data_IF_741128699020
#
_entry.id   IF_741128699020
#
_cell.length_a   1.000
_cell.length_b   1.000
_cell.length_c   1.000
_cell.angle_alpha   90.00
_cell.angle_beta   90.00
_cell.angle_gamma   90.00
#
_symmetry.space_group_name_H-M   'P 1'
#
loop_
_entity.id
_entity.type
_entity.pdbx_description
1 polymer ?
#
# COMPACT_ATOMS: atom_id res chain seq x y z
N UNK A 1 1.36 -15.15 11.19
CA UNK A 1 2.68 -14.88 11.91
C UNK A 1 3.70 -16.03 11.02
N UNK A 2 4.64 -15.88 9.93
CA UNK A 2 5.50 -16.79 8.98
C UNK A 2 6.40 -17.17 10.53
N UNK A 3 7.14 -16.76 11.17
CA UNK A 3 7.83 -16.83 12.05
C UNK A 3 7.18 -17.56 13.14
N UNK A 4 6.27 -17.59 13.37
CA UNK A 4 5.46 -18.15 14.82
C UNK A 4 4.86 -19.84 13.71
N UNK A 5 4.91 -19.55 12.81
CA UNK A 5 4.46 -21.28 12.00
C UNK A 5 5.63 -21.98 11.85
N UNK A 6 7.22 -21.06 11.37
CA UNK A 6 8.14 -22.07 11.81
C UNK A 6 8.89 -22.45 13.10
N UNK A 7 8.25 -21.43 14.11
CA UNK A 7 8.63 -21.96 15.48
C UNK A 7 8.18 -23.13 16.12
N UNK A 8 6.95 -22.84 15.98
CA UNK A 8 6.05 -24.18 16.09
C UNK A 8 6.22 -25.51 15.91
N UNK A 9 6.61 -25.33 14.01
CA UNK A 9 6.34 -26.32 13.67
C UNK A 9 5.01 -26.91 12.73
N UNK A 10 4.35 -25.56 12.41
CA UNK A 10 2.87 -26.13 12.28
C UNK A 10 2.90 -26.81 11.01
N UNK A 11 1.89 -27.37 10.79
CA UNK A 11 1.69 -28.07 9.14
C UNK A 11 0.26 -28.32 9.45
N UNK A 12 -0.12 -28.28 8.06
CA UNK A 12 -1.84 -28.55 7.68
C UNK A 12 -1.89 -29.64 8.65
N UNK A 13 -3.21 -30.06 8.76
CA UNK A 13 -3.83 -30.93 9.74
C UNK A 13 -2.62 -31.28 11.26
N UNK A 14 -2.07 -30.88 11.78
CA UNK A 14 -1.89 -31.02 12.73
C UNK A 14 -2.79 -30.77 14.04
N UNK A 15 -2.64 -31.47 15.31
CA UNK A 15 -3.25 -31.13 16.63
C UNK A 15 -2.87 -29.57 17.22
N UNK A 16 -3.06 -29.12 17.46
CA UNK A 16 -3.02 -27.73 18.12
C UNK A 16 -3.26 -27.27 19.56
N UNK A 17 -2.88 -27.10 20.39
CA UNK A 17 -3.22 -26.58 21.53
C UNK A 17 -3.55 -25.27 21.74
N UNK A 18 -4.67 -24.12 21.46
CA UNK A 18 -5.25 -23.37 21.87
C UNK A 18 -5.42 -22.33 23.14
N UNK A 19 -4.87 -21.49 23.10
CA UNK A 19 -5.58 -20.41 24.34
C UNK A 19 -6.03 -18.98 24.06
N UNK A 20 -6.42 -18.63 24.66
CA UNK A 20 -7.16 -17.21 24.57
C UNK A 20 -6.20 -16.43 25.36
N UNK A 21 -5.41 -15.47 24.59
CA UNK A 21 -4.67 -14.59 25.10
C UNK A 21 -5.56 -12.91 25.52
N UNK A 22 -5.90 -12.99 26.61
CA UNK A 22 -7.20 -12.01 27.26
C UNK A 22 -8.62 -12.45 26.82
N UNK A 23 -9.39 -11.85 26.37
CA UNK A 23 -10.74 -12.13 26.11
C UNK A 23 -10.92 -12.26 24.94
N UNK A 24 -10.32 -12.39 23.84
CA UNK A 24 -10.73 -11.67 22.15
C UNK A 24 -9.61 -12.68 21.35
N UNK A 25 -8.29 -12.87 21.57
CA UNK A 25 -7.68 -13.21 20.38
C UNK A 25 -7.43 -14.89 20.70
N UNK A 26 -7.56 -15.87 19.83
CA UNK A 26 -7.31 -17.09 19.86
C UNK A 26 -5.09 -17.37 19.38
N UNK A 27 -4.61 -17.85 20.24
CA UNK A 27 -3.61 -18.17 20.14
C UNK A 27 -2.94 -19.42 20.16
N UNK A 28 -2.34 -20.06 19.31
CA UNK A 28 -1.48 -21.66 19.40
C UNK A 28 -0.47 -21.17 19.92
N UNK A 29 -0.50 -22.20 21.07
CA UNK A 29 0.37 -22.39 22.22
C UNK A 29 1.38 -23.31 22.14
N UNK A 30 1.04 -24.50 21.85
CA UNK A 30 1.91 -25.83 21.41
C UNK A 30 1.54 -26.32 19.85
N UNK A 31 2.26 -27.60 19.77
CA UNK A 31 2.04 -28.10 18.14
C UNK A 31 1.59 -29.77 19.03
N UNK A 32 0.71 -30.06 19.36
CA UNK A 32 0.67 -31.36 19.49
C UNK A 32 1.14 -32.73 19.43
N UNK A 33 1.06 -32.58 17.47
CA UNK A 33 1.36 -33.53 16.51
C UNK A 33 2.64 -33.42 16.01
N UNK A 34 4.23 -32.16 16.55
CA UNK A 34 5.02 -31.86 15.74
C UNK A 34 5.45 -33.31 15.24
N UNK A 35 5.58 -34.29 15.76
CA UNK A 35 6.24 -35.46 15.43
C UNK A 35 5.71 -36.53 14.28
N UNK A 36 4.64 -35.88 13.64
CA UNK A 36 4.00 -36.91 13.04
C UNK A 36 4.41 -36.59 11.22
N UNK A 37 4.74 -37.95 10.49
CA UNK A 37 4.97 -37.17 9.16
C UNK A 37 4.03 -36.50 8.20
N UNK A 38 4.45 -35.07 7.61
CA UNK A 38 3.34 -34.22 7.43
C UNK A 38 4.57 -33.30 6.35
N UNK A 39 3.86 -32.87 5.17
CA UNK A 39 4.47 -32.70 4.39
C UNK A 39 4.79 -30.75 4.84
N UNK A 40 5.90 -30.25 4.85
CA UNK A 40 6.53 -28.94 5.66
C UNK A 40 5.10 -27.86 4.91
N UNK A 41 5.08 -27.04 5.95
CA UNK A 41 3.87 -25.65 5.47
C UNK A 41 5.16 -24.79 5.07
N UNK A 42 4.89 -24.48 3.37
CA UNK A 42 5.34 -23.50 2.80
C UNK A 42 4.38 -22.23 2.63
N UNK A 43 5.38 -21.01 3.40
CA UNK A 43 4.41 -20.10 3.29
C UNK A 43 4.30 -19.43 1.88
N UNK A 44 3.37 -18.70 1.59
CA UNK A 44 3.50 -18.15 0.12
C UNK A 44 4.30 -16.84 -0.13
N UNK A 45 5.29 -16.36 -1.48
CA UNK A 45 6.05 -15.38 -1.53
C UNK A 45 5.68 -14.93 -2.34
N UNK A 46 4.39 -15.38 -3.11
CA UNK A 46 2.94 -14.83 -4.08
C UNK A 46 1.96 -14.20 -3.32
N UNK A 47 0.80 -13.52 -4.12
CA UNK A 47 -0.33 -13.01 -3.38
C UNK A 47 -1.36 -14.14 -4.27
N UNK A 48 -2.14 -14.73 -3.36
CA UNK A 48 -2.85 -15.66 -4.52
C UNK A 48 -4.21 -14.87 -5.45
N UNK A 49 -4.57 -13.53 -5.42
CA UNK A 49 -5.15 -13.01 -5.90
C UNK A 49 -4.66 -12.18 -6.95
N UNK A 50 -3.41 -11.76 -6.59
CA UNK A 50 -3.23 -10.69 -7.98
C UNK A 50 -2.01 -11.35 -8.57
N UNK A 51 -1.18 -12.54 -8.21
CA UNK A 51 0.16 -12.67 -8.48
C UNK A 51 1.23 -12.14 -8.00
N UNK A 52 1.05 -10.76 -7.63
CA UNK A 52 2.35 -10.11 -6.98
C UNK A 52 2.98 -10.45 -5.64
N UNK A 53 4.39 -10.12 -5.55
CA UNK A 53 5.41 -10.32 -4.90
C UNK A 53 4.83 -10.05 -3.48
N UNK A 54 5.02 -11.17 -2.54
CA UNK A 54 4.56 -10.94 -1.19
C UNK A 54 5.61 -10.86 0.21
N UNK A 55 5.93 -9.39 0.79
CA UNK A 55 7.13 -9.50 1.48
C UNK A 55 7.04 -9.13 2.54
N UNK A 56 8.05 -9.19 3.15
CA UNK A 56 7.93 -8.62 4.41
C UNK A 56 9.35 -7.68 4.86
N UNK A 57 8.83 -6.27 5.28
CA UNK A 57 10.05 -5.58 5.53
C UNK A 57 10.84 -6.06 6.29
N UNK A 58 12.21 -5.58 6.12
CA UNK A 58 13.50 -5.65 7.25
C UNK A 58 12.51 -5.45 8.42
N UNK A 59 12.66 -6.25 9.68
CA UNK A 59 12.26 -5.92 11.27
C UNK A 59 10.85 -5.95 10.80
N UNK A 60 10.15 -7.21 10.06
CA UNK A 60 8.74 -7.10 10.19
C UNK A 60 8.14 -8.56 9.67
N UNK A 61 7.48 -9.15 10.95
CA UNK A 61 6.85 -10.35 10.80
C UNK A 61 5.90 -10.56 9.62
N UNK A 62 5.07 -9.70 9.15
CA UNK A 62 4.00 -9.62 8.26
C UNK A 62 4.19 -9.02 6.87
N UNK A 63 3.78 -10.66 6.50
CA UNK A 63 4.36 -10.50 5.07
C UNK A 63 3.13 -9.82 4.32
N UNK A 64 3.59 -8.74 3.09
CA UNK A 64 2.32 -7.79 2.48
C UNK A 64 2.31 -8.46 1.40
N UNK A 65 1.07 -8.55 0.44
CA UNK A 65 1.58 -7.95 -0.99
C UNK A 65 1.58 -6.77 -1.57
N UNK A 66 2.43 -6.45 -2.45
CA UNK A 66 3.16 -5.47 -3.02
C UNK A 66 2.07 -4.72 -4.25
N UNK A 67 1.20 -5.86 -4.45
CA UNK A 67 0.17 -5.41 -5.68
C UNK A 67 -0.87 -4.14 -5.75
N UNK A 68 -0.90 -3.75 -4.52
CA UNK A 68 -1.23 -2.32 -3.97
C UNK A 68 -2.48 -1.98 -5.04
N UNK A 69 -2.74 -1.23 -5.75
CA UNK A 69 -3.58 -0.68 -6.59
C UNK A 69 -4.28 -1.68 -7.55
N UNK A 70 -3.66 -2.37 -8.20
CA UNK A 70 -3.85 -4.06 -9.18
C UNK A 70 -4.75 -4.76 -8.13
N UNK A 71 -3.81 -5.14 -6.59
CA UNK A 71 -4.75 -6.54 -6.23
C UNK A 71 -6.23 -6.05 -5.33
N UNK A 72 -7.19 -7.08 -6.66
CA UNK A 72 -8.42 -6.89 -6.33
C UNK A 72 -9.08 -7.27 -4.97
N UNK A 73 -8.09 -7.60 -4.00
CA UNK A 73 -8.47 -7.82 -2.42
C UNK A 73 -8.18 -6.44 -1.51
N UNK A 74 -7.22 -5.75 -2.30
CA UNK A 74 -7.01 -4.24 -1.70
C UNK A 74 -7.92 -3.04 -2.47
N UNK A 75 -8.05 -3.29 -3.62
CA UNK A 75 -9.09 -2.25 -4.56
C UNK A 75 -10.04 -1.82 -3.84
N UNK A 76 -10.52 -1.93 -2.98
CA UNK A 76 -11.81 -1.50 -2.76
C UNK A 76 -11.23 -0.55 -1.40
N UNK A 77 -10.02 -1.20 -0.47
CA UNK A 77 -9.86 -0.17 0.62
C UNK A 77 -9.07 1.05 -0.23
N UNK A 78 -8.00 0.32 -0.93
CA UNK A 78 -7.40 1.81 -1.77
C UNK A 78 -8.40 3.00 -2.26
N UNK A 79 -9.35 2.34 -3.00
CA UNK A 79 -9.97 3.74 -3.70
C UNK A 79 -10.85 4.19 -2.79
N UNK A 80 -11.39 3.83 -1.63
CA UNK A 80 -11.81 4.09 -0.26
C UNK A 80 -10.64 5.03 0.40
N UNK A 81 -9.86 4.81 0.25
CA UNK A 81 -8.37 5.78 1.19
C UNK A 81 -8.13 6.79 -0.02
N UNK A 82 -8.18 6.60 -1.08
CA UNK A 82 -7.52 7.90 -2.28
C UNK A 82 -8.64 8.90 -2.21
N UNK A 83 -10.24 8.61 -1.78
CA UNK A 83 -11.43 9.47 -1.88
C UNK A 83 -11.89 10.09 -0.84
N UNK A 84 -11.05 9.38 0.40
CA UNK A 84 -11.00 9.58 1.92
C UNK A 84 -11.14 11.59 1.42
N UNK A 85 -11.57 11.57 2.85
CA UNK A 85 -11.26 13.37 3.60
C UNK A 85 -10.10 13.78 4.12
N UNK A 86 -9.36 13.07 3.82
CA UNK A 86 -7.78 13.19 4.55
C UNK A 86 -7.14 12.81 2.84
N UNK A 87 -7.63 12.53 2.15
CA UNK A 87 -6.90 12.57 0.80
C UNK A 87 -7.53 13.29 -0.38
N UNK A 88 -8.29 12.77 -1.80
CA UNK A 88 -8.91 13.76 -2.47
C UNK A 88 -9.75 14.37 -2.29
N UNK A 89 -10.94 13.66 -1.36
CA UNK A 89 -11.86 14.22 -0.44
C UNK A 89 -13.41 14.35 -1.53
N UNK A 90 -13.35 13.22 -1.96
CA UNK A 90 -14.85 13.34 -3.33
C UNK A 90 -15.81 13.03 -2.84
N UNK A 91 -16.89 13.63 -3.07
CA UNK A 91 -18.10 13.50 -1.98
C UNK A 91 -18.88 12.51 -3.21
N UNK A 92 -19.71 11.39 -2.85
CA UNK A 92 -20.40 10.51 -3.32
C UNK A 92 -19.93 9.46 -3.80
N UNK A 93 -18.64 9.36 -3.51
CA UNK A 93 -17.56 7.78 -3.83
C UNK A 93 -17.59 7.38 -2.47
N UNK A 94 -18.73 6.44 -1.23
CA UNK A 94 -18.35 5.95 -0.81
C UNK A 94 -18.69 4.11 -1.24
N UNK A 95 -18.43 4.06 -0.09
CA UNK A 95 -17.62 2.71 -0.12
C UNK A 95 -18.56 1.76 -0.98
N UNK A 96 -20.42 1.80 -0.97
CA UNK A 96 -21.07 1.02 -1.48
C UNK A 96 -21.15 1.49 -3.12
N UNK A 97 -20.99 2.61 -3.11
CA UNK A 97 -20.63 2.91 -4.71
C UNK A 97 -19.51 2.82 -5.04
N UNK A 98 -18.25 2.78 -4.94
CA UNK A 98 -17.24 1.96 -5.40
C UNK A 98 -17.13 0.59 -5.72
N UNK A 99 -17.90 0.02 -4.25
CA UNK A 99 -17.80 -1.48 -4.39
C UNK A 99 -18.52 -1.78 -5.88
N UNK A 100 -19.95 -0.62 -6.27
CA UNK A 100 -20.71 -1.27 -7.32
C UNK A 100 -19.92 -0.33 -8.60
N UNK A 101 -19.24 0.27 -8.70
CA UNK A 101 -18.38 0.51 -9.76
C UNK A 101 -17.20 -0.49 -10.16
N UNK A 102 -16.57 -0.75 -8.65
CA UNK A 102 -15.87 -2.61 -9.30
C UNK A 102 -16.04 -3.02 -10.01
N UNK A 103 -17.52 -3.99 -9.23
CA UNK A 103 -18.44 -5.03 -10.14
C UNK A 103 -18.84 -4.41 -11.34
N UNK A 104 -19.16 -3.59 -12.10
CA UNK A 104 -19.26 -3.17 -13.17
C UNK A 104 -18.15 -2.85 -14.42
N UNK A 105 -16.68 -3.20 -13.57
CA UNK A 105 -15.34 -3.35 -14.45
C UNK A 105 -15.22 -1.63 -14.69
N UNK A 106 -15.95 -0.04 -13.65
CA UNK A 106 -15.74 1.11 -13.84
C UNK A 106 -14.51 1.51 -13.24
N UNK A 107 -13.98 0.31 -12.31
CA UNK A 107 -13.17 1.36 -11.25
C UNK A 107 -11.75 0.16 -11.35
N UNK A 108 -10.92 -0.02 -11.53
CA UNK A 108 -9.98 -0.46 -11.34
C UNK A 108 -8.93 0.05 -10.45
N UNK A 109 -8.83 1.66 -10.31
CA UNK A 109 -7.67 2.19 -10.12
C UNK A 109 -8.05 3.96 -9.68
N UNK A 110 -6.92 4.77 -9.12
CA UNK A 110 -7.33 5.66 -9.13
C UNK A 110 -7.98 6.67 -10.45
N UNK A 111 -7.22 6.35 -11.61
CA UNK A 111 -7.00 7.32 -12.70
C UNK A 111 -8.79 7.01 -13.20
N UNK A 112 -9.66 5.78 -13.11
CA UNK A 112 -10.51 5.68 -13.96
C UNK A 112 -12.08 6.33 -13.26
N UNK A 113 -11.62 7.01 -11.69
CA UNK A 113 -12.05 7.85 -11.14
C UNK A 113 -12.39 9.45 -11.66
N UNK A 114 -11.55 9.59 -12.08
CA UNK A 114 -11.36 11.04 -13.23
C UNK A 114 -12.33 10.81 -14.87
N UNK A 115 -12.42 9.42 -14.98
CA UNK A 115 -13.01 9.03 -16.40
C UNK A 115 -14.53 8.81 -16.45
N UNK A 116 -15.05 8.80 -15.31
CA UNK A 116 -16.26 8.30 -14.61
C UNK A 116 -16.92 9.42 -15.59
N UNK A 117 -16.98 10.27 -16.38
CA UNK A 117 -17.86 11.39 -16.71
C UNK A 117 -18.31 10.70 -17.82
N UNK A 118 -17.38 9.54 -18.41
CA UNK A 118 -17.70 8.70 -19.45
C UNK A 118 -18.86 7.92 -19.73
N UNK A 119 -19.18 7.81 -18.52
CA UNK A 119 -19.68 6.54 -17.69
C UNK A 119 -21.18 7.07 -17.23
N UNK A 120 -21.66 8.31 -17.69
CA UNK A 120 -23.14 9.41 -16.90
C UNK A 120 -24.06 8.49 -17.25
N UNK A 121 -24.33 7.66 -18.47
CA UNK A 121 -25.43 7.23 -18.88
C UNK A 121 -26.13 5.66 -18.09
N UNK A 122 -24.50 5.14 -18.10
CA UNK A 122 -24.27 4.08 -17.54
C UNK A 122 -24.80 3.71 -15.95
N UNK A 123 -24.15 5.33 -15.25
CA UNK A 123 -24.31 5.22 -13.77
C UNK A 123 -25.83 5.72 -13.65
N UNK A 124 -26.67 6.57 -14.16
CA UNK A 124 -27.92 7.38 -14.44
C UNK A 124 -28.53 5.64 -14.38
N UNK A 125 -28.72 4.86 -15.50
CA UNK A 125 -29.32 2.99 -15.85
C UNK A 125 -28.84 2.72 -14.17
N UNK A 126 -28.50 2.70 -13.22
CA UNK A 126 -28.06 1.85 -12.16
C UNK A 126 -29.25 2.75 -10.98
N UNK A 127 -29.63 1.17 -10.60
CA UNK A 127 -30.59 1.81 -9.41
C UNK A 127 -30.28 2.62 -8.27
N UNK A 128 -31.33 3.94 -7.73
CA UNK A 128 -31.14 4.69 -7.25
C UNK A 128 -30.20 5.94 -7.40
N UNK A 129 -29.79 6.07 -8.62
CA UNK A 129 -29.18 7.40 -9.41
C UNK A 129 -30.04 8.03 -10.32
N UNK A 130 -30.17 9.06 -9.87
CA UNK A 130 -30.68 10.14 -11.19
C UNK A 130 -29.71 11.40 -11.44
N UNK A 131 -30.42 12.04 -12.11
CA UNK A 131 -29.54 13.03 -13.22
C UNK A 131 -28.73 13.99 -11.69
N UNK A 132 -29.42 14.66 -10.60
CA UNK A 132 -28.73 15.27 -9.72
C UNK A 132 -28.00 14.90 -9.16
N UNK A 133 -28.02 13.69 -8.55
CA UNK A 133 -26.81 12.51 -8.17
C UNK A 133 -25.71 12.42 -8.49
N UNK A 134 -26.20 11.86 -10.18
CA UNK A 134 -24.62 11.69 -11.18
C UNK A 134 -23.81 12.63 -11.62
N UNK A 135 -24.87 13.85 -11.58
CA UNK A 135 -24.55 15.55 -12.11
C UNK A 135 -23.67 16.02 -11.11
N UNK A 136 -23.84 15.65 -9.98
CA UNK A 136 -22.94 15.89 -7.88
C UNK A 136 -21.56 15.41 -7.98
N UNK A 137 -22.41 13.95 -9.09
CA UNK A 137 -20.79 13.29 -8.09
C UNK A 137 -19.55 13.68 -9.47
N UNK A 138 -20.19 13.70 -10.37
CA UNK A 138 -19.04 14.19 -11.43
C UNK A 138 -18.81 15.06 -11.62
N UNK A 139 -19.05 16.58 -10.85
CA UNK A 139 -18.67 17.68 -10.34
C UNK A 139 -18.08 17.61 -9.25
N UNK A 140 -18.05 16.64 -8.36
CA UNK A 140 -17.18 16.97 -6.95
C UNK A 140 -15.66 15.98 -7.74
N UNK A 141 -16.22 14.93 -8.67
CA UNK A 141 -14.66 14.40 -9.46
C UNK A 141 -14.02 15.42 -10.20
N UNK A 142 -14.23 16.24 -10.97
CA UNK A 142 -13.71 17.52 -11.71
C UNK A 142 -13.10 18.69 -10.86
N UNK A 143 -14.00 18.59 -9.57
CA UNK A 143 -13.15 19.98 -9.18
C UNK A 143 -12.01 19.27 -8.16
N UNK A 144 -11.36 18.09 -8.52
CA UNK A 144 -10.18 17.19 -7.45
C UNK A 144 -9.48 17.01 -8.67
N UNK A 145 -9.69 17.64 -9.90
CA UNK A 145 -8.47 17.16 -11.51
C UNK A 145 -7.15 17.92 -10.95
N UNK A 146 -7.26 19.01 -10.15
CA UNK A 146 -5.67 19.44 -9.68
C UNK A 146 -5.51 19.21 -8.19
N UNK A 147 -5.37 18.32 -7.48
CA UNK A 147 -5.41 18.04 -6.35
C UNK A 147 -4.47 18.51 -5.71
N UNK A 148 -4.45 19.32 -4.30
CA UNK A 148 -3.10 19.71 -3.47
C UNK A 148 -2.65 18.12 -3.74
N UNK A 149 -0.97 18.70 -4.03
CA UNK A 149 -0.08 17.66 -4.34
C UNK A 149 0.40 16.44 -2.88
N UNK A 150 0.43 16.89 -2.13
CA UNK A 150 0.73 16.65 -0.63
C UNK A 150 -0.97 15.65 -0.34
N UNK A 151 -1.86 16.00 -0.31
CA UNK A 151 -3.25 15.38 -0.54
C UNK A 151 -3.30 14.17 -1.38
N UNK A 152 -2.89 14.23 -2.88
CA UNK A 152 -2.78 13.43 -3.78
C UNK A 152 -1.75 12.13 -3.47
N UNK A 153 -0.42 12.94 -3.04
CA UNK A 153 0.65 11.60 -2.36
C UNK A 153 0.20 10.87 -1.12
N UNK A 154 -0.46 11.37 -0.19
CA UNK A 154 -1.20 10.93 0.82
C UNK A 154 -2.31 9.80 0.29
N UNK A 155 -2.86 10.33 -0.53
CA UNK A 155 -4.42 9.42 -1.60
C UNK A 155 -3.33 8.10 -1.92
N UNK A 156 -2.39 7.90 -2.59
CA UNK A 156 -2.30 7.13 -3.27
C UNK A 156 -2.00 5.71 -2.43
N UNK A 157 -1.87 6.10 -1.05
CA UNK A 157 -1.39 5.08 0.38
C UNK A 157 0.04 4.92 -0.13
N UNK A 158 0.67 5.39 -0.44
CA UNK A 158 2.20 4.58 -0.13
C UNK A 158 2.42 4.19 1.64
N UNK A 159 3.23 3.14 1.65
CA UNK A 159 3.52 2.49 2.97
C UNK A 159 4.10 4.04 3.43
N UNK A 160 4.05 4.08 5.12
CA UNK A 160 4.68 4.99 6.06
C UNK A 160 4.56 6.70 5.28
N UNK A 161 3.93 6.43 4.34
CA UNK A 161 3.62 8.40 3.85
C UNK A 161 2.26 8.61 4.64
N UNK A 162 2.20 8.67 5.36
CA UNK A 162 0.98 9.42 5.74
C UNK A 162 0.90 11.41 5.61
N UNK A 163 0.06 11.33 5.96
CA UNK A 163 -0.65 12.99 5.60
C UNK A 163 0.75 13.43 6.27
N UNK A 164 1.23 13.50 7.12
CA UNK A 164 2.74 14.81 7.85
C UNK A 164 3.87 14.79 7.30
N UNK A 165 4.34 12.99 6.48
CA UNK A 165 5.06 12.89 5.77
C UNK A 165 4.88 13.29 4.36
N UNK A 166 4.11 13.25 3.51
CA UNK A 166 3.66 13.64 2.13
C UNK A 166 4.29 15.24 2.25
N UNK A 167 3.31 16.21 3.33
CA UNK A 167 3.81 17.39 3.18
C UNK A 167 5.15 18.33 3.52
N UNK A 168 6.23 17.07 4.57
CA UNK A 168 6.98 17.42 4.85
C UNK A 168 8.03 16.79 3.64
N UNK A 169 8.10 15.66 3.12
CA UNK A 169 8.42 15.28 1.94
C UNK A 169 8.23 16.50 0.77
N UNK A 170 7.57 17.10 0.87
CA UNK A 170 7.17 18.15 -0.40
C UNK A 170 7.50 18.96 -0.33
N UNK A 171 7.78 19.66 0.73
CA UNK A 171 8.62 21.27 1.53
C UNK A 171 9.94 21.07 1.23
N UNK A 172 10.43 19.73 1.05
CA UNK A 172 11.69 19.17 0.49
C UNK A 172 11.77 19.37 -1.22
N UNK A 173 11.38 18.74 -1.53
CA UNK A 173 11.08 18.02 -3.03
C UNK A 173 10.76 19.15 -3.80
N UNK A 174 9.69 20.40 -3.56
CA UNK A 174 9.02 20.87 -4.17
C UNK A 174 8.55 21.15 -5.02
N UNK A 175 8.60 19.82 -6.36
CA UNK A 175 7.83 19.66 -6.55
C UNK A 175 7.34 17.98 -6.56
N UNK A 176 6.11 17.37 -7.00
CA UNK A 176 6.03 16.20 -6.89
C UNK A 176 6.48 15.30 -8.05
N UNK A 177 6.55 15.97 -9.14
CA UNK A 177 6.54 15.41 -10.57
C UNK A 177 8.14 14.83 -10.40
N UNK A 178 9.27 15.58 -9.44
CA UNK A 178 10.36 14.72 -9.10
C UNK A 178 10.35 13.86 -8.66
N UNK A 179 9.43 13.13 -7.63
CA UNK A 179 9.30 11.92 -7.06
C UNK A 179 9.46 10.60 -7.71
N UNK A 180 9.31 10.23 -8.62
CA UNK A 180 9.66 9.16 -9.52
C UNK A 180 10.93 8.51 -9.74
N UNK A 181 11.67 10.09 -10.28
CA UNK A 181 13.29 9.87 -10.75
C UNK A 181 14.32 10.12 -9.57
N UNK A 182 13.27 10.61 -8.62
CA UNK A 182 14.10 10.67 -6.78
C UNK A 182 14.18 9.29 -5.78
N UNK A 183 12.83 8.41 -6.65
CA UNK A 183 12.98 7.02 -5.78
C UNK A 183 13.39 6.27 -6.53
N UNK A 184 13.72 6.37 -8.36
CA UNK A 184 14.64 5.57 -9.13
C UNK A 184 15.96 5.84 -8.24
N UNK A 185 16.35 6.95 -8.48
CA UNK A 185 17.38 7.54 -7.40
C UNK A 185 17.99 6.39 -6.40
N UNK A 186 16.92 6.59 -5.40
CA UNK A 186 17.55 5.87 -3.79
C UNK A 186 17.28 4.36 -3.89
N UNK A 187 16.44 3.86 -5.29
CA UNK A 187 15.74 2.00 -5.44
C UNK A 187 18.01 1.67 -6.12
N UNK A 188 18.50 2.58 -7.07
CA UNK A 188 19.83 2.16 -7.61
C UNK A 188 20.74 2.13 -6.31
N UNK A 189 20.86 3.48 -5.16
CA UNK A 189 21.59 3.11 -4.79
C UNK A 189 21.85 2.52 -3.84
N UNK A 190 20.63 2.12 -3.18
CA UNK A 190 20.76 1.07 -2.33
C UNK A 190 20.69 -0.40 -2.34
N UNK A 191 20.89 -0.61 -4.01
CA UNK A 191 20.87 -1.63 -4.46
C UNK A 191 22.70 -1.92 -4.98
N UNK A 192 23.42 -0.57 -4.89
CA UNK A 192 24.75 -0.47 -5.30
C UNK A 192 25.24 -0.54 -3.50
N UNK A 193 24.75 -0.20 -2.82
CA UNK A 193 25.44 -0.07 -1.18
C UNK A 193 24.57 -1.02 -0.04
N UNK A 194 24.37 -2.07 -0.02
CA UNK A 194 23.62 -3.34 0.69
C UNK A 194 24.46 -3.28 1.64
N UNK A 195 24.12 -3.78 2.78
CA UNK A 195 24.49 -3.86 4.18
C UNK A 195 25.80 -4.91 3.89
N UNK A 196 27.01 -4.42 4.17
CA UNK A 196 28.29 -5.11 4.59
C UNK A 196 28.48 -5.73 5.11
N UNK A 197 29.00 -7.42 5.10
CA UNK A 197 29.03 -8.86 6.12
C UNK A 197 29.36 -8.46 7.75
N UNK A 198 30.48 -7.21 7.24
CA UNK A 198 30.91 -6.97 9.22
C UNK A 198 30.01 -5.77 9.44
N UNK A 199 29.29 -4.32 8.33
CA UNK A 199 28.70 -2.89 9.24
C UNK A 199 27.58 -3.78 10.10
N UNK A 200 27.85 -3.26 10.34
CA UNK A 200 26.76 -3.09 12.23
C UNK A 200 25.35 -2.36 11.55
N UNK A 201 24.43 -2.60 11.75
CA UNK A 201 22.84 -2.57 11.54
C UNK A 201 23.19 -0.86 12.00
N UNK A 202 23.39 -0.41 12.86
CA UNK A 202 23.26 1.07 13.12
C UNK A 202 24.07 2.08 11.88
N UNK A 203 25.27 1.72 11.90
CA UNK A 203 25.99 2.38 10.59
C UNK A 203 25.22 2.11 9.16
N UNK A 204 24.77 0.81 9.22
CA UNK A 204 24.11 1.22 7.82
C UNK A 204 23.32 1.77 7.77
N UNK A 205 22.03 1.84 9.08
CA UNK A 205 20.86 3.07 8.81
C UNK A 205 21.12 4.12 9.08
N UNK A 206 22.16 4.42 9.77
CA UNK A 206 23.07 5.76 9.67
C UNK A 206 22.55 6.52 8.02
N UNK A 207 23.85 5.47 7.24
CA UNK A 207 24.20 5.95 6.11
C UNK A 207 22.81 5.98 5.14
N UNK A 208 21.49 4.61 4.93
CA UNK A 208 20.68 4.64 4.38
C UNK A 208 19.73 6.10 4.34
N UNK A 209 19.81 6.77 5.82
CA UNK A 209 18.91 7.97 6.11
C UNK A 209 19.66 9.32 5.75
N UNK A 210 20.82 9.57 5.64
CA UNK A 210 21.40 10.16 5.20
C UNK A 210 21.40 10.45 3.68
N UNK A 211 21.38 9.09 3.15
CA UNK A 211 21.07 9.06 1.12
C UNK A 211 19.17 9.57 0.78
N UNK A 212 18.61 9.19 1.73
CA UNK A 212 16.81 9.65 2.10
C UNK A 212 17.29 10.86 2.03
N UNK A 213 17.79 11.16 2.88
CA UNK A 213 17.74 12.77 3.17
C UNK A 213 18.38 13.38 2.00
N UNK A 214 19.46 13.38 1.40
CA UNK A 214 20.14 13.83 0.63
C UNK A 214 19.33 13.10 -0.80
N UNK A 215 19.03 12.91 -1.15
CA UNK A 215 18.45 11.95 -2.58
C UNK A 215 16.75 12.75 -2.94
N UNK A 216 16.01 12.70 -1.71
CA UNK A 216 14.92 13.44 -1.62
C UNK A 216 14.95 15.14 -0.85
N UNK A 217 15.80 15.00 -0.86
CA UNK A 217 16.12 16.51 -0.66
C UNK A 217 15.02 17.19 0.57
N UNK A 218 14.97 16.41 1.91
CA UNK A 218 14.28 16.41 2.65
C UNK A 218 15.55 16.57 3.86
N UNK A 219 14.64 17.37 4.79
CA UNK A 219 15.69 17.63 6.15
C UNK A 219 15.01 17.62 7.27
N UNK A 220 13.17 17.22 7.33
CA UNK A 220 12.41 17.16 8.71
C UNK A 220 12.59 15.30 9.12
N UNK A 221 12.99 15.37 10.47
CA UNK A 221 12.85 14.66 11.24
C UNK A 221 11.79 13.46 11.63
N UNK A 222 10.94 13.56 10.59
CA UNK A 222 9.74 12.46 10.82
C UNK A 222 10.21 11.56 9.54
N UNK A 223 10.95 11.94 8.68
CA UNK A 223 11.19 11.04 7.57
C UNK A 223 12.57 10.35 7.93
N UNK A 224 11.80 8.96 7.53
CA UNK A 224 13.10 7.75 8.34
C UNK A 224 13.97 7.00 6.73
N UNK A 225 14.52 6.00 6.84
CA UNK A 225 14.68 4.99 5.71
C UNK A 225 13.52 4.42 5.25
N UNK A 226 12.51 4.22 6.18
CA UNK A 226 11.56 3.30 5.97
C UNK A 226 10.54 4.18 5.08
N UNK A 227 10.41 5.54 4.89
CA UNK A 227 9.74 6.55 3.98
C UNK A 227 10.24 6.03 2.87
N UNK A 228 11.84 6.31 2.33
CA UNK A 228 12.76 6.30 1.69
C UNK A 228 12.25 5.01 0.53
N UNK A 229 12.82 4.01 1.46
CA UNK A 229 12.05 2.20 0.88
C UNK A 229 11.04 2.16 0.39
N UNK A 230 9.95 2.91 1.12
CA UNK A 230 8.70 2.33 0.67
C UNK A 230 8.25 3.46 -0.88
N UNK A 231 8.50 4.41 -1.13
CA UNK A 231 9.16 5.30 -2.43
C UNK A 231 9.59 4.45 -3.23
N UNK A 232 10.59 4.18 -3.27
CA UNK A 232 11.46 3.64 -4.24
C UNK A 232 10.54 2.29 -4.82
N UNK A 233 10.49 1.52 -3.72
CA UNK A 233 9.34 0.23 -3.93
C UNK A 233 8.25 0.39 -4.78
N UNK A 234 7.65 1.46 -4.39
CA UNK A 234 6.23 2.07 -5.02
C UNK A 234 6.47 2.20 -6.35
N UNK A 235 7.66 3.03 -6.83
CA UNK A 235 7.86 3.87 -8.23
C UNK A 235 8.53 2.47 -8.99
N UNK A 236 9.50 1.61 -8.31
CA UNK A 236 9.66 0.31 -9.28
C UNK A 236 8.89 -0.35 -9.66
N UNK A 237 7.57 -0.12 -9.46
CA UNK A 237 6.82 -1.23 -9.42
C UNK A 237 5.94 -0.50 -10.97
N UNK A 238 5.99 -1.52 -12.11
CA UNK A 238 5.36 -0.75 -13.71
C UNK A 238 4.30 -0.29 -13.42
N UNK A 239 3.27 -0.87 -12.78
CA UNK A 239 1.66 -0.75 -12.44
C UNK A 239 1.29 0.84 -11.76
N UNK A 240 2.33 1.24 -10.38
CA UNK A 240 2.07 1.90 -10.07
C UNK A 240 3.05 3.10 -10.71
N UNK A 241 3.43 3.01 -11.63
CA UNK A 241 3.76 4.35 -12.37
C UNK A 241 3.02 4.20 -13.36
N UNK A 242 2.71 3.62 -14.04
CA UNK A 242 1.00 3.68 -15.05
C UNK A 242 0.18 4.58 -14.09
N UNK A 243 -0.32 4.30 -13.00
CA UNK A 243 -0.98 5.15 -12.21
C UNK A 243 -1.08 6.66 -12.12
N UNK A 244 0.88 7.19 -11.41
CA UNK A 244 1.40 8.13 -11.61
C UNK A 244 1.12 8.83 -13.08
#
# INVERSE_FOLDING_TARGET
NRDEIARLGLRVGDRVLIQRAGDVIPQVVENLTREAEREPYHFPNTCPECGSEAVAEEDEVDVRCTGGLICPAQRLERLKHFVSRGALDIEGLGEKTIAQFIEHGWLSSPVEIFRLRKRREDILALEGWQDKSVDNLLAAVEDKRAPDAARLLFGLGIRHVGAVTARDLLKGLGDIRKLPDKAAEFHEYRSEHPQGPDEKVSPFNARMLDAVRRIYEVRADGIGTAVGHALADFFHEEHNRQVW
#
